data_IF_262157261898
#
_entry.id   IF_262157261898
#
_cell.length_a   1.000
_cell.length_b   1.000
_cell.length_c   1.000
_cell.angle_alpha   90.00
_cell.angle_beta   90.00
_cell.angle_gamma   90.00
#
_symmetry.space_group_name_H-M   'P 1'
#
loop_
_entity.id
_entity.type
_entity.pdbx_description
1 polymer ?
#
# COMPACT_ATOMS: atom_id res chain seq x y z
N UNK A 1 17.26 35.36 -34.89
CA UNK A 1 15.93 34.98 -35.03
C UNK A 1 15.53 33.02 -34.96
N UNK A 2 16.17 32.34 -34.94
CA UNK A 2 15.97 30.83 -34.39
C UNK A 2 16.19 30.69 -33.17
N UNK A 3 16.85 31.39 -32.26
CA UNK A 3 16.50 31.39 -30.92
C UNK A 3 15.75 32.23 -29.99
N UNK A 4 14.62 33.22 -30.92
CA UNK A 4 13.60 33.08 -30.18
C UNK A 4 12.09 32.62 -30.05
N UNK A 5 12.42 31.63 -31.32
CA UNK A 5 11.26 30.75 -31.49
C UNK A 5 11.70 29.83 -30.46
N UNK A 6 12.99 29.63 -30.27
CA UNK A 6 13.26 28.25 -28.93
C UNK A 6 12.74 28.43 -28.19
N UNK A 7 12.48 29.90 -27.41
CA UNK A 7 12.18 30.14 -26.36
C UNK A 7 10.89 30.21 -26.10
N UNK A 8 9.57 30.72 -27.23
CA UNK A 8 8.67 30.97 -26.85
C UNK A 8 8.32 29.02 -26.91
N UNK A 9 8.52 28.37 -27.64
CA UNK A 9 8.01 26.99 -27.73
C UNK A 9 7.97 26.35 -26.09
N UNK A 10 9.52 26.40 -25.55
CA UNK A 10 9.09 26.17 -24.07
C UNK A 10 8.52 26.38 -22.99
N UNK A 11 8.29 27.93 -23.23
CA UNK A 11 7.72 28.60 -22.29
C UNK A 11 5.89 28.12 -22.80
N UNK A 12 5.72 27.55 -23.73
CA UNK A 12 4.33 27.22 -23.80
C UNK A 12 4.29 25.90 -23.53
N UNK A 13 5.48 24.82 -23.63
CA UNK A 13 5.07 23.47 -23.05
C UNK A 13 5.08 23.72 -21.64
N UNK A 14 6.18 24.29 -21.07
CA UNK A 14 6.08 24.88 -19.46
C UNK A 14 4.96 25.73 -18.89
N UNK A 15 3.49 26.09 -20.17
CA UNK A 15 2.48 26.76 -19.46
C UNK A 15 1.42 25.17 -19.40
N UNK A 16 1.59 24.53 -20.40
CA UNK A 16 0.75 22.94 -20.23
C UNK A 16 1.11 22.22 -19.42
N UNK A 17 2.49 22.02 -19.62
CA UNK A 17 2.81 21.19 -18.32
C UNK A 17 2.30 21.53 -16.34
N UNK A 18 2.26 22.99 -16.36
CA UNK A 18 1.83 23.75 -15.08
C UNK A 18 0.19 23.38 -15.25
N UNK A 19 -0.62 23.53 -16.28
CA UNK A 19 -2.11 23.40 -16.57
C UNK A 19 -2.62 21.99 -16.29
N UNK A 20 -1.53 20.84 -16.36
CA UNK A 20 -2.04 19.66 -15.62
C UNK A 20 -2.35 19.70 -14.80
N UNK A 21 -3.56 19.11 -14.13
CA UNK A 21 -4.36 18.73 -12.80
C UNK A 21 -3.89 17.53 -11.93
N UNK A 22 -2.43 18.24 -11.33
CA UNK A 22 -1.15 17.36 -10.87
C UNK A 22 -1.75 17.26 -9.42
N UNK A 23 -2.72 17.72 -8.83
CA UNK A 23 -3.26 17.28 -7.79
C UNK A 23 -4.19 15.73 -7.71
N UNK A 24 -4.88 16.22 -8.57
CA UNK A 24 -6.09 14.81 -9.27
C UNK A 24 -5.23 13.50 -9.31
N UNK A 25 -4.26 13.47 -10.36
CA UNK A 25 -2.83 12.49 -10.90
C UNK A 25 -2.56 12.05 -9.43
N UNK A 26 -1.78 12.70 -8.61
CA UNK A 26 -1.57 12.52 -7.52
C UNK A 26 -2.45 11.06 -6.80
N UNK A 27 -3.47 11.98 -6.17
CA UNK A 27 -4.41 11.08 -5.88
C UNK A 27 -4.71 9.73 -6.30
N UNK A 28 -4.96 9.76 -7.62
CA UNK A 28 -5.09 8.35 -8.96
C UNK A 28 -3.82 7.53 -8.40
N UNK A 29 -2.32 8.34 -8.56
CA UNK A 29 -1.21 7.45 -8.84
C UNK A 29 -0.99 6.37 -7.48
N UNK A 30 -1.17 6.90 -6.08
CA UNK A 30 -1.38 6.42 -5.15
C UNK A 30 -1.87 4.64 -5.00
N UNK A 31 -3.33 5.01 -5.46
CA UNK A 31 -4.04 3.36 -5.75
C UNK A 31 -3.33 2.55 -6.96
N UNK A 32 -3.29 3.40 -8.19
CA UNK A 32 -2.47 2.54 -9.23
C UNK A 32 -1.15 2.02 -8.92
N UNK A 33 -0.73 2.93 -8.07
CA UNK A 33 1.08 2.25 -7.89
C UNK A 33 0.52 1.14 -6.65
N UNK A 34 -0.18 0.95 -5.81
CA UNK A 34 -0.32 -0.27 -4.96
C UNK A 34 -1.24 -1.35 -5.98
N UNK A 35 -1.59 -1.28 -6.68
CA UNK A 35 -1.96 -2.19 -7.67
C UNK A 35 -1.05 -2.95 -8.51
N UNK A 36 0.06 -2.45 -8.83
CA UNK A 36 1.04 -2.27 -9.77
C UNK A 36 2.12 -3.08 -8.46
N UNK A 37 2.94 -2.48 -7.23
CA UNK A 37 3.48 -3.16 -6.63
C UNK A 37 2.99 -4.72 -6.10
N UNK A 38 1.57 -4.90 -5.85
CA UNK A 38 1.19 -6.21 -5.06
C UNK A 38 0.74 -7.33 -6.56
N UNK A 39 0.57 -7.18 -7.41
CA UNK A 39 0.27 -7.47 -8.44
C UNK A 39 1.85 -7.73 -9.53
N UNK A 40 2.79 -6.99 -9.12
CA UNK A 40 4.18 -7.30 -9.67
C UNK A 40 4.94 -7.72 -8.75
N UNK A 41 5.52 -9.03 -8.51
CA UNK A 41 6.12 -9.89 -7.90
C UNK A 41 6.19 -9.41 -6.64
N UNK A 42 4.87 -9.14 -5.66
CA UNK A 42 4.44 -8.50 -4.50
C UNK A 42 4.90 -7.38 -4.15
N UNK A 43 5.84 -6.82 -4.64
CA UNK A 43 6.08 -5.72 -4.94
C UNK A 43 7.78 -5.76 -4.10
N UNK A 44 8.32 -6.91 -4.28
CA UNK A 44 10.05 -6.89 -3.63
C UNK A 44 11.00 -6.64 -4.41
N UNK A 45 10.26 -6.17 -5.98
CA UNK A 45 11.88 -6.02 -6.87
C UNK A 45 11.97 -3.98 -6.75
N UNK A 46 13.32 -4.40 -6.64
CA UNK A 46 14.34 -2.73 -7.06
C UNK A 46 13.71 -1.69 -8.01
N UNK A 47 12.86 -2.15 -9.03
CA UNK A 47 11.53 -1.61 -10.23
C UNK A 47 10.78 -0.92 -8.91
N UNK A 48 9.73 -1.52 -8.28
CA UNK A 48 9.52 -1.22 -7.42
C UNK A 48 9.68 0.00 -6.32
N UNK A 49 11.08 0.07 -5.76
CA UNK A 49 11.52 0.97 -5.39
C UNK A 49 11.79 2.06 -5.58
N UNK A 50 12.17 2.42 -6.70
CA UNK A 50 12.63 3.38 -7.36
C UNK A 50 11.60 3.80 -7.83
N UNK A 51 10.42 3.26 -8.46
CA UNK A 51 9.18 3.86 -9.43
C UNK A 51 8.23 4.46 -7.59
N UNK A 52 8.30 3.93 -6.54
CA UNK A 52 7.68 4.44 -5.07
C UNK A 52 8.72 5.87 -5.04
N UNK A 53 9.88 5.43 -5.45
CA UNK A 53 10.68 7.28 -4.58
C UNK A 53 10.54 8.21 -5.76
N UNK A 54 10.19 7.53 -7.29
CA UNK A 54 9.81 8.59 -8.20
C UNK A 54 8.35 9.36 -7.80
N UNK A 55 7.31 8.70 -7.24
CA UNK A 55 6.04 8.67 -6.75
C UNK A 55 6.36 9.76 -5.94
N UNK A 56 7.20 9.51 -4.80
CA UNK A 56 6.82 10.49 -3.07
C UNK A 56 7.71 11.67 -3.67
N UNK A 57 8.41 11.92 -4.77
CA UNK A 57 9.31 12.72 -5.11
C UNK A 57 7.90 13.51 -5.65
N UNK A 58 6.97 13.26 -6.55
CA UNK A 58 5.93 13.76 -7.70
C UNK A 58 5.61 14.04 -6.09
N UNK A 59 4.44 13.38 -5.75
CA UNK A 59 3.73 14.13 -4.68
C UNK A 59 4.49 15.32 -3.37
N UNK A 60 5.20 14.85 -3.45
CA UNK A 60 6.20 15.90 -2.86
C UNK A 60 6.35 17.07 -3.82
N UNK A 61 6.28 17.20 -4.55
CA UNK A 61 6.95 18.26 -5.41
C UNK A 61 5.53 18.99 -5.77
N UNK A 62 4.42 18.45 -6.11
CA UNK A 62 2.88 19.15 -5.86
C UNK A 62 2.40 19.21 -4.64
N UNK A 63 2.96 18.62 -3.76
CA UNK A 63 2.17 19.37 -2.37
C UNK A 63 3.26 20.91 -2.08
N UNK A 64 4.54 21.05 -2.37
CA UNK A 64 4.92 22.23 -2.29
C UNK A 64 4.87 23.26 -3.50
N UNK A 65 3.95 22.92 -4.37
CA UNK A 65 3.56 23.88 -5.55
C UNK A 65 2.82 24.38 -5.10
N UNK A 66 1.47 23.70 -3.99
CA UNK A 66 0.19 24.48 -3.39
C UNK A 66 0.93 25.28 -2.11
N UNK A 67 0.11 26.61 -2.47
CA UNK A 67 -0.02 27.32 -0.69
C UNK A 67 -0.13 26.37 -0.11
N UNK A 68 0.44 25.75 1.17
CA UNK A 68 -0.26 24.74 2.14
C UNK A 68 -1.12 25.41 2.71
N UNK A 69 -1.92 24.79 3.13
CA UNK A 69 -3.29 24.93 3.83
C UNK A 69 -2.50 24.93 5.12
N UNK A 70 -2.99 25.71 6.56
CA UNK A 70 -2.74 24.96 7.15
C UNK A 70 -3.00 23.93 8.27
N UNK A 71 -2.89 22.63 7.57
CA UNK A 71 -3.27 21.47 7.86
C UNK A 71 -2.03 20.78 8.35
N UNK A 72 -1.57 20.74 9.51
CA UNK A 72 -0.21 20.31 10.43
C UNK A 72 -0.62 18.49 10.61
N UNK A 73 0.58 17.81 10.14
CA UNK A 73 0.84 16.98 10.84
C UNK A 73 1.01 16.70 12.05
N UNK A 74 0.36 15.85 13.26
CA UNK A 74 0.42 15.99 14.60
C UNK A 74 1.78 15.87 14.91
N UNK A 75 2.73 16.12 15.64
CA UNK A 75 4.05 16.63 15.76
C UNK A 75 4.51 15.59 16.41
N UNK A 76 3.84 14.83 17.18
CA UNK A 76 4.53 13.16 17.58
C UNK A 76 4.49 12.36 16.72
N UNK A 77 3.10 12.22 15.54
CA UNK A 77 3.31 11.41 14.21
C UNK A 77 4.62 11.67 13.71
N UNK A 78 5.08 13.41 13.30
CA UNK A 78 6.08 13.49 12.66
C UNK A 78 7.54 13.27 12.95
N UNK A 79 7.09 13.17 14.13
CA UNK A 79 9.11 12.94 15.16
C UNK A 79 9.06 11.48 15.02
N UNK A 80 8.02 10.66 15.18
CA UNK A 80 8.55 9.18 15.50
C UNK A 80 8.52 8.92 13.86
N UNK A 81 7.74 8.70 12.57
CA UNK A 81 8.33 9.08 11.12
C UNK A 81 9.84 9.67 10.72
N UNK A 82 10.20 10.34 11.35
CA UNK A 82 11.58 10.98 11.19
C UNK A 82 12.41 10.26 12.03
N UNK A 83 12.28 10.20 12.71
CA UNK A 83 13.46 9.29 13.70
C UNK A 83 13.06 8.33 13.56
N UNK A 84 12.36 7.37 12.81
CA UNK A 84 12.16 6.10 11.95
C UNK A 84 13.11 6.03 10.99
N UNK A 85 12.55 7.28 9.92
CA UNK A 85 14.15 7.45 8.41
C UNK A 85 15.41 7.29 9.66
N UNK A 86 15.79 8.13 10.02
CA UNK A 86 17.07 8.58 10.68
C UNK A 86 17.76 7.48 11.40
N UNK A 87 16.90 6.25 11.84
CA UNK A 87 17.38 5.37 12.56
C UNK A 87 17.65 4.39 11.23
N UNK A 88 17.21 4.59 10.49
CA UNK A 88 16.85 3.83 9.02
C UNK A 88 18.52 3.69 8.31
N UNK A 89 18.69 5.22 8.35
CA UNK A 89 19.91 5.66 7.36
C UNK A 89 20.93 5.11 8.32
N UNK A 90 20.87 5.57 9.78
CA UNK A 90 22.12 5.66 10.88
C UNK A 90 22.19 3.73 10.68
N UNK A 91 21.47 2.97 10.53
CA UNK A 91 21.52 1.40 10.43
C UNK A 91 22.05 1.10 9.12
N UNK A 92 21.62 1.80 7.86
CA UNK A 92 22.36 1.87 6.52
C UNK A 92 23.87 1.92 6.47
N UNK A 93 24.31 3.32 7.49
CA UNK A 93 25.45 3.53 7.46
C UNK A 93 26.75 2.66 8.13
N UNK A 94 26.03 1.67 9.46
CA UNK A 94 26.67 0.88 10.13
C UNK A 94 26.71 -0.50 9.81
N UNK A 95 25.94 -0.68 8.85
CA UNK A 95 25.26 -2.09 8.12
C UNK A 95 26.66 -2.57 7.77
N UNK A 96 27.38 -3.45 7.50
CA UNK A 96 28.94 -4.45 7.00
C UNK A 96 28.76 -4.92 5.10
N UNK A 97 27.18 -5.22 5.11
CA UNK A 97 26.59 -5.54 4.23
C UNK A 97 26.58 -4.44 3.30
N UNK A 98 26.90 -3.34 3.26
CA UNK A 98 26.44 -2.19 1.95
C UNK A 98 25.65 -2.42 1.06
N UNK A 99 25.24 -3.66 0.18
CA UNK A 99 24.47 -3.62 -0.77
C UNK A 99 22.88 -3.35 -1.16
N UNK A 100 22.40 -3.87 0.16
CA UNK A 100 20.81 -3.63 0.21
C UNK A 100 20.25 -2.68 1.03
N UNK A 101 20.63 -1.66 1.98
CA UNK A 101 20.53 -1.25 2.79
C UNK A 101 20.24 0.00 1.83
N UNK A 102 20.58 0.88 1.13
CA UNK A 102 20.21 2.22 0.03
C UNK A 102 18.51 1.95 -0.49
N UNK A 103 18.03 0.34 -0.70
CA UNK A 103 16.66 0.47 -1.06
C UNK A 103 15.83 0.80 0.06
N UNK A 104 16.41 -0.16 1.35
CA UNK A 104 15.78 0.27 2.32
C UNK A 104 15.23 1.70 2.91
N UNK A 105 16.82 2.73 2.74
CA UNK A 105 16.40 4.28 3.02
C UNK A 105 15.59 4.80 2.09
N UNK A 106 15.70 4.47 1.02
CA UNK A 106 14.50 4.81 0.18
C UNK A 106 13.18 4.62 0.15
N UNK A 107 12.97 3.16 0.47
CA UNK A 107 11.92 3.03 0.63
C UNK A 107 11.40 3.24 1.95
N UNK A 108 11.82 3.47 2.80
CA UNK A 108 11.38 3.86 4.05
C UNK A 108 10.84 5.37 3.80
N UNK A 109 11.99 6.29 3.43
CA UNK A 109 12.07 7.96 3.19
C UNK A 109 10.57 8.20 2.11
N UNK A 110 10.36 7.47 1.22
CA UNK A 110 9.20 7.23 -0.01
C UNK A 110 7.90 6.79 0.55
N UNK A 111 8.19 6.14 1.66
CA UNK A 111 6.84 5.59 2.07
C UNK A 111 6.67 6.68 3.03
N UNK A 112 7.32 7.63 4.23
CA UNK A 112 7.24 8.81 5.01
C UNK A 112 7.09 9.64 4.31
N UNK A 113 7.62 9.77 3.12
CA UNK A 113 6.65 11.50 2.58
C UNK A 113 5.30 10.98 1.84
N UNK A 114 5.47 10.13 1.56
CA UNK A 114 3.82 9.16 0.80
C UNK A 114 2.91 9.13 2.09
N UNK A 115 2.72 8.79 3.28
CA UNK A 115 2.19 9.09 4.46
C UNK A 115 1.82 10.67 4.59
N UNK A 116 2.80 11.14 5.17
CA UNK A 116 2.87 12.44 5.27
C UNK A 116 1.90 12.99 4.01
N UNK A 117 1.79 12.89 2.54
CA UNK A 117 0.97 13.52 1.90
C UNK A 117 -0.13 13.00 2.26
N UNK A 118 -0.41 11.77 2.25
CA UNK A 118 -1.76 11.22 2.67
C UNK A 118 -2.64 11.93 3.36
N UNK A 119 -1.56 12.36 4.97
CA UNK A 119 -2.04 13.09 6.18
C UNK A 119 -2.85 13.96 5.28
N UNK A 120 -1.70 14.89 5.25
CA UNK A 120 -2.16 16.36 4.57
C UNK A 120 -3.17 16.48 3.78
N UNK A 121 -3.69 15.52 2.24
CA UNK A 121 -4.44 15.52 1.14
C UNK A 121 -5.52 14.77 1.40
N UNK A 122 -5.48 13.68 1.70
CA UNK A 122 -5.81 12.29 1.92
C UNK A 122 -7.22 12.22 2.84
N UNK A 123 -7.51 13.38 3.08
CA UNK A 123 -8.41 13.39 4.20
C UNK A 123 -9.80 13.48 3.41
N UNK A 124 -10.53 12.45 2.70
CA UNK A 124 -11.61 12.16 2.33
C UNK A 124 -12.42 11.19 2.53
N UNK A 125 -13.78 10.93 2.98
CA UNK A 125 -14.14 9.48 2.51
C UNK A 125 -14.35 8.99 1.52
N UNK A 126 -14.18 9.35 0.27
CA UNK A 126 -14.62 9.16 -1.70
C UNK A 126 -13.04 8.65 -1.57
N UNK A 127 -12.02 9.14 -1.38
CA UNK A 127 -10.71 9.12 -1.68
C UNK A 127 -10.99 7.42 -0.44
N UNK A 128 -10.61 7.55 1.03
CA UNK A 128 -10.90 5.82 1.47
C UNK A 128 -11.61 5.03 1.10
N UNK A 129 -12.86 5.08 0.59
CA UNK A 129 -13.64 4.14 0.02
C UNK A 129 -13.38 3.72 -1.17
N UNK A 130 -12.23 4.41 -2.84
CA UNK A 130 -11.90 3.89 -3.35
C UNK A 130 -10.36 3.45 -3.11
N UNK A 131 -9.92 4.30 -2.20
CA UNK A 131 -8.64 2.96 -1.47
C UNK A 131 -9.35 1.24 -1.35
N UNK A 132 -9.91 1.32 -0.39
CA UNK A 132 -10.35 0.20 0.00
C UNK A 132 -11.23 -0.61 -0.95
N UNK A 133 -11.49 0.03 -2.20
CA UNK A 133 -11.91 -1.07 -2.91
C UNK A 133 -11.19 -1.49 -4.01
N UNK A 134 -9.58 -0.66 -4.24
CA UNK A 134 -8.91 -1.27 -4.77
C UNK A 134 -7.89 -2.03 -4.31
N UNK A 135 -7.68 -1.87 -3.20
CA UNK A 135 -7.39 -3.39 -2.60
C UNK A 135 -7.93 -4.69 -2.21
N UNK A 136 -9.02 -3.90 -2.04
CA UNK A 136 -9.87 -5.60 -2.06
C UNK A 136 -9.90 -6.18 -3.08
N UNK A 137 -10.11 -5.43 -4.50
CA UNK A 137 -10.09 -5.67 -5.88
C UNK A 137 -8.97 -6.43 -5.90
N UNK A 138 -7.82 -5.66 -5.80
CA UNK A 138 -6.11 -6.22 -6.29
C UNK A 138 -5.98 -7.56 -5.54
N UNK A 139 -6.48 -7.84 -4.24
CA UNK A 139 -5.93 -8.78 -3.25
C UNK A 139 -6.73 -9.55 -3.76
N UNK A 140 -8.14 -9.99 -4.40
CA UNK A 140 -8.60 -11.12 -4.77
C UNK A 140 -8.01 -11.27 -6.14
N UNK A 141 -8.10 -10.86 -6.86
CA UNK A 141 -6.95 -10.83 -8.12
C UNK A 141 -5.58 -11.40 -7.80
N UNK A 142 -5.37 -10.76 -6.69
CA UNK A 142 -3.87 -11.87 -6.42
C UNK A 142 -3.89 -13.17 -6.00
N UNK A 143 -4.93 -13.29 -5.20
CA UNK A 143 -5.51 -14.65 -4.24
C UNK A 143 -5.64 -15.65 -5.70
N UNK A 144 -6.67 -15.08 -6.71
CA UNK A 144 -6.52 -16.22 -7.63
C UNK A 144 -5.85 -16.12 -8.49
N UNK A 145 -4.68 -15.79 -8.76
CA UNK A 145 -3.72 -15.81 -9.54
C UNK A 145 -2.55 -17.21 -8.77
N UNK A 146 -2.84 -16.61 -7.10
CA UNK A 146 -2.08 -17.82 -6.51
C UNK A 146 -2.51 -18.66 -6.37
N UNK A 147 -3.99 -18.69 -6.34
CA UNK A 147 -4.35 -20.12 -6.49
C UNK A 147 -4.43 -21.31 -7.65
N UNK A 148 -4.37 -20.31 -8.90
CA UNK A 148 -3.79 -21.03 -10.42
C UNK A 148 -2.44 -21.71 -9.82
N UNK A 149 -1.48 -20.52 -9.48
CA UNK A 149 -0.20 -21.49 -9.25
C UNK A 149 0.01 -22.31 -8.06
N UNK A 150 -0.81 -22.22 -6.79
CA UNK A 150 -0.84 -23.05 -5.87
C UNK A 150 -1.38 -24.33 -6.54
N UNK A 151 -2.17 -24.47 -7.60
CA UNK A 151 -2.80 -25.62 -8.36
C UNK A 151 -1.97 -26.80 -9.26
N UNK A 152 -0.96 -25.44 -10.00
CA UNK A 152 -0.58 -26.02 -11.45
C UNK A 152 0.91 -25.91 -11.10
N UNK A 153 1.31 -25.11 -10.19
CA UNK A 153 3.01 -25.97 -9.37
C UNK A 153 2.73 -26.03 -8.65
N UNK A 154 4.34 -27.32 -8.80
CA UNK A 154 4.47 -27.95 -7.00
C UNK A 154 4.87 -27.38 -5.55
N UNK A 155 3.87 -26.25 -5.27
CA UNK A 155 4.00 -25.14 -4.41
C UNK A 155 3.43 -25.93 -3.07
N UNK A 156 4.27 -26.18 -1.95
CA UNK A 156 3.50 -26.48 -1.36
C UNK A 156 2.68 -25.77 -0.10
N UNK A 157 3.12 -24.40 -0.73
CA UNK A 157 2.48 -22.96 0.27
C UNK A 157 1.98 -22.12 -1.03
N UNK A 158 0.84 -20.97 -0.27
CA UNK A 158 0.27 -20.23 -1.26
C UNK A 158 0.98 -18.92 -0.97
N UNK A 159 1.02 -18.24 -2.35
CA UNK A 159 1.90 -16.81 -2.38
C UNK A 159 1.24 -15.99 -2.83
N UNK A 160 -0.30 -16.04 -3.41
CA UNK A 160 -0.71 -14.68 -4.56
C UNK A 160 -0.09 -14.60 -5.23
N UNK A 161 0.41 -13.29 -5.74
CA UNK A 161 1.65 -12.58 -6.59
C UNK A 161 2.77 -12.55 -5.77
N UNK A 162 3.43 -12.90 -4.74
CA UNK A 162 4.49 -13.10 -3.90
C UNK A 162 5.68 -14.46 -4.87
N UNK A 163 5.60 -14.44 -5.80
CA UNK A 163 6.63 -14.90 -6.66
C UNK A 163 7.39 -14.42 -7.43
N UNK A 164 8.40 -15.28 -8.05
CA UNK A 164 8.58 -14.78 -9.89
C UNK A 164 9.00 -16.49 -10.49
N UNK A 165 7.79 -15.68 -11.65
CA UNK A 165 7.90 -16.89 -12.44
C UNK A 165 9.35 -17.37 -12.98
N UNK A 166 10.26 -16.70 -13.17
CA UNK A 166 11.47 -16.93 -13.57
C UNK A 166 11.99 -18.01 -12.78
N UNK A 167 11.85 -17.59 -11.40
CA UNK A 167 12.52 -18.57 -10.45
C UNK A 167 12.00 -19.39 -9.72
N UNK A 168 12.21 -20.70 -10.13
CA UNK A 168 11.33 -21.80 -8.80
C UNK A 168 11.54 -21.86 -7.80
N UNK A 169 11.98 -21.34 -7.38
CA UNK A 169 12.80 -21.25 -5.88
C UNK A 169 11.82 -19.68 -4.67
N UNK A 170 11.84 -19.13 -5.89
CA UNK A 170 11.51 -17.31 -5.39
C UNK A 170 9.77 -17.37 -4.80
N UNK A 171 9.28 -18.00 -3.45
CA UNK A 171 8.19 -18.24 -3.27
C UNK A 171 8.19 -17.57 -1.85
N UNK A 172 7.11 -16.75 -1.51
CA UNK A 172 7.32 -15.85 -0.38
C UNK A 172 6.12 -15.72 0.59
N UNK A 173 5.36 -17.33 0.47
CA UNK A 173 4.12 -17.05 1.40
C UNK A 173 4.10 -16.36 2.95
N UNK A 174 5.13 -16.39 3.46
CA UNK A 174 4.51 -15.29 4.93
C UNK A 174 4.85 -14.02 4.27
N UNK A 175 5.55 -13.38 3.00
CA UNK A 175 4.87 -11.97 2.96
C UNK A 175 3.48 -11.81 2.64
N UNK A 176 3.18 -12.66 1.54
CA UNK A 176 1.70 -12.48 1.37
C UNK A 176 0.80 -12.90 2.86
N UNK A 177 0.90 -13.69 3.73
CA UNK A 177 0.44 -13.36 5.07
C UNK A 177 0.34 -12.52 5.46
N UNK A 178 1.14 -11.54 5.75
CA UNK A 178 1.60 -10.57 6.38
C UNK A 178 0.62 -9.64 5.74
N UNK A 179 0.92 -9.32 4.46
CA UNK A 179 0.03 -8.55 3.79
C UNK A 179 -1.98 -8.80 3.92
N UNK A 180 -2.28 -9.98 4.05
CA UNK A 180 -3.76 -10.56 4.29
C UNK A 180 -3.70 -9.75 5.77
N UNK A 181 -3.05 -9.81 6.64
CA UNK A 181 -3.24 -8.95 7.87
C UNK A 181 -3.63 -8.14 7.70
N UNK A 182 -2.46 -7.41 7.21
CA UNK A 182 -2.85 -5.84 7.13
C UNK A 182 -3.87 -5.50 6.03
N UNK A 183 -4.39 -6.14 5.36
CA UNK A 183 -5.64 -6.06 4.60
C UNK A 183 -6.92 -6.34 5.32
N UNK A 184 -6.97 -7.42 5.74
CA UNK A 184 -8.59 -7.83 5.89
C UNK A 184 -9.53 -7.41 6.89
N UNK A 185 -8.47 -6.29 7.88
CA UNK A 185 -9.95 -5.39 8.51
C UNK A 185 -10.46 -4.25 7.80
N UNK A 186 -9.22 -3.76 6.71
CA UNK A 186 -10.16 -3.28 5.45
C UNK A 186 -11.31 -3.75 4.61
N UNK A 187 -10.96 -5.38 4.44
CA UNK A 187 -11.87 -6.01 3.91
C UNK A 187 -13.43 -6.10 4.73
N UNK A 188 -13.00 -6.48 5.94
CA UNK A 188 -14.02 -6.44 6.78
C UNK A 188 -14.70 -5.18 6.45
N UNK A 189 -14.19 -4.24 6.88
CA UNK A 189 -15.43 -2.71 6.92
C UNK A 189 -15.85 -2.42 5.55
N UNK A 190 -15.29 -2.93 4.72
CA UNK A 190 -15.60 -2.84 2.84
C UNK A 190 -16.97 -3.77 2.97
N UNK A 191 -16.95 -5.08 3.78
CA UNK A 191 -17.99 -6.01 3.60
C UNK A 191 -19.14 -5.90 4.71
N UNK A 192 -19.00 -4.89 5.96
CA UNK A 192 -19.82 -4.66 6.85
C UNK A 192 -20.46 -3.43 6.62
N UNK A 193 -20.29 -2.43 5.48
CA UNK A 193 -20.79 -1.28 4.85
C UNK A 193 -22.02 -1.54 4.10
N UNK A 194 -22.24 -3.18 3.87
CA UNK A 194 -23.25 -3.12 2.60
C UNK A 194 -24.86 -3.11 3.84
N UNK A 195 -25.79 -3.06 3.26
CA UNK A 195 -27.30 -3.12 3.75
C UNK A 195 -28.07 -4.47 2.97
N UNK A 196 -27.85 -4.68 1.74
CA UNK A 196 -28.36 -5.41 0.86
C UNK A 196 -27.82 -6.66 1.21
N UNK A 197 -28.67 -8.02 2.05
CA UNK A 197 -28.59 -9.33 2.26
C UNK A 197 -27.94 -9.79 0.83
N UNK A 198 -27.85 -10.05 -0.40
CA UNK A 198 -27.60 -10.58 -1.21
C UNK A 198 -26.02 -10.14 -0.96
N UNK A 199 -25.87 -8.47 -1.44
CA UNK A 199 -24.75 -8.26 -1.54
C UNK A 199 -23.31 -8.53 -0.25
N UNK A 200 -24.11 -8.43 0.58
CA UNK A 200 -23.38 -8.75 2.08
C UNK A 200 -23.07 -10.00 2.16
N UNK A 201 -24.05 -11.11 1.77
CA UNK A 201 -23.16 -12.24 1.72
C UNK A 201 -21.88 -12.86 0.70
N UNK A 202 -21.87 -12.22 -0.52
CA UNK A 202 -21.27 -12.00 -1.68
C UNK A 202 -20.43 -11.03 -1.17
N UNK A 203 -20.12 -10.28 0.04
CA UNK A 203 -18.70 -9.30 0.59
C UNK A 203 -18.16 -10.43 1.64
N UNK A 204 -18.79 -11.18 2.21
CA UNK A 204 -18.57 -12.21 3.29
C UNK A 204 -17.77 -13.16 2.99
N UNK A 205 -18.12 -13.87 1.40
CA UNK A 205 -17.78 -15.18 0.73
C UNK A 205 -16.18 -14.26 0.54
N UNK A 206 -16.02 -13.12 -0.07
CA UNK A 206 -14.43 -12.38 0.09
C UNK A 206 -14.26 -12.59 1.32
N UNK A 207 -14.69 -12.13 2.13
CA UNK A 207 -14.07 -12.20 3.41
C UNK A 207 -13.12 -13.64 4.01
N UNK A 208 -14.37 -14.63 3.49
CA UNK A 208 -14.02 -15.86 3.44
C UNK A 208 -12.83 -16.61 2.56
N UNK A 209 -12.84 -16.01 1.53
CA UNK A 209 -11.43 -16.05 0.89
C UNK A 209 -10.38 -15.98 1.22
N UNK A 210 -10.50 -14.51 1.74
CA UNK A 210 -9.44 -14.24 2.35
C UNK A 210 -8.26 -14.89 3.62
N UNK A 211 -9.51 -15.39 4.52
CA UNK A 211 -9.51 -16.00 5.74
C UNK A 211 -8.43 -17.80 5.27
N UNK A 212 -9.45 -17.99 3.88
CA UNK A 212 -8.80 -19.09 3.43
C UNK A 212 -7.28 -19.03 2.17
N UNK A 213 -7.07 -18.06 1.70
CA UNK A 213 -5.84 -17.48 1.41
C UNK A 213 -4.80 -17.39 2.64
N UNK A 214 -5.05 -16.76 3.83
CA UNK A 214 -4.26 -16.76 4.81
C UNK A 214 -3.92 -18.21 5.06
N UNK A 215 -5.14 -19.01 5.41
CA UNK A 215 -4.83 -20.26 6.01
C UNK A 215 -3.97 -21.43 4.93
N UNK A 216 -3.81 -21.35 3.34
CA UNK A 216 -3.49 -22.26 2.36
C UNK A 216 -1.56 -21.58 2.50
N UNK A 217 -1.39 -20.28 3.24
CA UNK A 217 -0.15 -19.25 3.22
C UNK A 217 0.81 -20.72 3.73
N UNK A 218 0.37 -21.24 5.41
CA UNK A 218 0.74 -22.03 6.32
C UNK A 218 1.71 -21.45 7.04
N UNK A 219 1.40 -19.83 7.23
CA UNK A 219 2.31 -19.02 8.22
C UNK A 219 1.88 -19.10 9.89
N UNK A 220 2.16 -19.92 10.28
CA UNK A 220 1.86 -20.35 11.32
C UNK A 220 1.78 -19.08 12.49
N UNK A 221 2.83 -17.95 11.78
CA UNK A 221 2.87 -16.45 12.80
C UNK A 221 1.86 -15.74 12.62
N UNK A 222 1.62 -15.74 11.22
CA UNK A 222 0.39 -15.17 10.56
C UNK A 222 -1.56 -15.38 11.40
N UNK A 223 -1.16 -16.96 11.65
CA UNK A 223 -2.48 -17.37 12.48
C UNK A 223 -2.53 -16.59 13.65
N UNK A 224 -1.81 -16.68 14.45
CA UNK A 224 -1.23 -16.09 15.63
C UNK A 224 -1.73 -15.09 15.90
N UNK A 225 -1.47 -14.59 15.24
CA UNK A 225 -1.48 -12.86 14.91
C UNK A 225 -3.30 -12.54 14.13
N UNK A 226 -3.24 -12.94 13.09
CA UNK A 226 -4.95 -12.83 12.95
C UNK A 226 -5.87 -13.39 14.09
N UNK A 227 -5.90 -14.74 15.19
CA UNK A 227 -6.48 -14.77 16.21
C UNK A 227 -6.27 -13.79 17.16
N UNK A 228 -4.77 -13.33 17.44
CA UNK A 228 -4.65 -11.79 18.21
C UNK A 228 -5.75 -10.84 17.81
N UNK A 229 -5.82 -10.64 16.34
CA UNK A 229 -6.30 -9.40 15.61
C UNK A 229 -8.17 -9.47 15.99
N UNK A 230 -8.37 -11.07 15.74
CA UNK A 230 -10.04 -11.32 16.27
C UNK A 230 -10.11 -11.21 17.45
N UNK A 231 -9.68 -11.36 18.67
CA UNK A 231 -9.66 -11.46 20.28
C UNK A 231 -9.44 -9.92 20.50
N UNK A 232 -8.59 -8.77 19.64
CA UNK A 232 -8.53 -7.38 19.99
C UNK A 232 -10.07 -7.08 19.38
N UNK A 233 -10.22 -7.25 18.57
CA UNK A 233 -11.43 -6.97 17.94
C UNK A 233 -12.92 -7.18 18.48
N UNK A 234 -12.82 -8.34 18.75
CA UNK A 234 -13.95 -8.70 19.86
C UNK A 234 -13.84 -7.92 21.31
N UNK A 235 -13.21 -7.58 21.51
CA UNK A 235 -12.68 -7.05 23.25
C UNK A 235 -13.33 -5.19 22.69
N UNK A 236 -12.84 -4.96 21.59
CA UNK A 236 -12.91 -4.02 21.29
C UNK A 236 -15.10 -3.41 21.16
N UNK A 237 -15.38 -4.54 20.15
CA UNK A 237 -16.84 -4.43 20.13
C UNK A 237 -17.49 -4.42 21.46
N UNK A 238 -17.12 -5.56 22.43
CA UNK A 238 -17.82 -5.97 22.82
C UNK A 238 -18.03 -4.63 24.66
N UNK A 239 -16.92 -3.48 24.26
CA UNK A 239 -16.88 -2.93 25.48
C UNK A 239 -17.61 -1.48 24.95
N UNK A 240 -17.53 -1.41 23.76
CA UNK A 240 -18.47 -0.23 22.80
C UNK A 240 -19.62 -0.24 23.06
N UNK A 241 -20.19 -1.64 22.72
CA UNK A 241 -21.90 -2.19 23.07
C UNK A 241 -22.22 -2.13 24.47
N UNK A 242 -21.29 -2.97 25.55
CA UNK A 242 -21.86 -3.23 26.81
C UNK A 242 -21.82 -2.58 27.82
N UNK A 243 -20.51 -0.95 27.77
CA UNK A 243 -20.72 0.02 28.53
C UNK A 243 -21.26 0.67 28.26
N UNK A 244 -21.93 1.15 27.26
CA UNK A 244 -23.03 1.98 26.98
C UNK A 244 -24.70 1.86 27.91
N UNK A 245 -24.67 0.89 28.60
CA UNK A 245 -25.75 0.84 29.62
C UNK A 245 -25.15 1.13 31.40
#
# INVERSE_FOLDING_TARGET
MKYFLKRTWWLNKYKKFIALPWPELCFKSIPWFLVFAILWKGGKGLETTWLLTLLAWMLTFVYWKKKPDEESVPSYLWIGIVLFVFLTIASFLNSSTANYGLDEVLRTGSLALIFFWVIRNGSGADWFNRLVNVVVVTMLIAGIIGLFVYIFQPVNRFVGTFFDYRFHTDYWPNAWADLLLVTWPLVMLWALKEKRLQNMILRFLVVGLFVGFLYLSFSRGALISFVGQLILWAVIVFNKYWKKD
#
